data_IF_022955682785
#
_entry.id   IF_022955682785
#
_cell.length_a   1.000
_cell.length_b   1.000
_cell.length_c   1.000
_cell.angle_alpha   90.00
_cell.angle_beta   90.00
_cell.angle_gamma   90.00
#
_symmetry.space_group_name_H-M   'P 1'
#
loop_
_entity.id
_entity.type
_entity.pdbx_description
1 polymer ?
#
# COMPACT_ATOMS: atom_id res chain seq x y z
N UNK A 1 -16.97 -9.79 -11.31
CA UNK A 1 -15.31 -10.76 -11.43
C UNK A 1 -14.74 -9.12 -11.47
N UNK A 2 -13.50 -8.76 -10.96
CA UNK A 2 -12.67 -7.85 -10.75
C UNK A 2 -11.55 -8.66 -10.41
N UNK A 3 -10.92 -9.54 -10.34
CA UNK A 3 -9.81 -9.52 -10.79
C UNK A 3 -8.65 -9.41 -11.81
N UNK A 4 -7.44 -9.48 -11.74
CA UNK A 4 -6.20 -8.70 -12.86
C UNK A 4 -5.84 -7.39 -12.48
N UNK A 5 -5.44 -7.61 -11.07
CA UNK A 5 -4.09 -6.86 -11.26
C UNK A 5 -3.12 -6.88 -10.12
N UNK A 6 -1.96 -7.36 -11.07
CA UNK A 6 -0.63 -7.73 -10.46
C UNK A 6 0.11 -6.46 -9.72
N UNK A 7 -0.72 -5.76 -8.83
CA UNK A 7 -0.61 -4.39 -8.20
C UNK A 7 0.38 -4.17 -7.48
N UNK A 8 0.38 -3.26 -6.70
CA UNK A 8 1.12 -3.00 -5.52
C UNK A 8 0.89 -3.78 -4.20
N UNK A 9 -0.45 -3.48 -4.17
CA UNK A 9 -1.24 -4.34 -3.39
C UNK A 9 -0.89 -6.22 -3.06
N UNK A 10 -0.10 -7.04 -3.83
CA UNK A 10 0.27 -8.36 -4.22
C UNK A 10 1.49 -8.43 -3.93
N UNK A 11 2.07 -7.56 -4.51
CA UNK A 11 3.72 -7.05 -3.56
C UNK A 11 3.54 -6.90 -2.33
N UNK A 12 2.67 -5.68 -1.89
CA UNK A 12 2.75 -5.57 -0.42
C UNK A 12 2.34 -7.05 0.38
N UNK A 13 1.67 -7.84 -0.01
CA UNK A 13 0.91 -9.14 0.53
C UNK A 13 2.00 -9.97 0.24
N UNK A 14 2.50 -9.65 -0.12
CA UNK A 14 4.27 -11.23 -0.60
C UNK A 14 5.21 -11.01 0.28
N UNK A 15 5.20 -9.31 0.81
CA UNK A 15 5.59 -8.51 1.32
C UNK A 15 5.73 -9.06 3.26
N UNK A 16 4.80 -8.76 3.52
CA UNK A 16 4.25 -9.05 4.53
C UNK A 16 3.66 -10.54 4.67
N UNK A 17 3.61 -11.21 4.18
CA UNK A 17 3.29 -12.67 4.10
C UNK A 17 1.67 -12.82 4.08
N UNK A 18 0.98 -12.14 3.97
CA UNK A 18 -0.47 -12.27 3.43
C UNK A 18 -0.41 -13.02 2.63
N UNK A 19 -1.49 -14.21 2.56
CA UNK A 19 -1.93 -14.88 1.98
C UNK A 19 -2.78 -14.40 0.64
N UNK A 20 -3.94 -13.61 1.33
CA UNK A 20 -4.74 -12.76 0.20
C UNK A 20 -5.29 -11.72 0.77
N UNK A 21 -5.54 -10.20 -0.45
CA UNK A 21 -5.45 -8.98 -0.63
C UNK A 21 -6.26 -8.54 0.91
N UNK A 22 -7.74 -9.41 0.92
CA UNK A 22 -8.17 -9.36 2.58
C UNK A 22 -7.39 -8.64 3.73
N UNK A 23 -6.50 -9.58 3.78
CA UNK A 23 -5.69 -9.36 5.09
C UNK A 23 -5.13 -8.49 5.02
N UNK A 24 -4.50 -7.84 3.82
CA UNK A 24 -3.97 -6.66 4.13
C UNK A 24 -4.94 -5.45 4.53
N UNK A 25 -6.50 -5.38 4.57
CA UNK A 25 -7.37 -4.60 5.38
C UNK A 25 -7.28 -4.83 6.69
N UNK A 26 -6.50 -5.80 7.48
CA UNK A 26 -6.66 -5.80 8.97
C UNK A 26 -5.81 -4.58 9.56
N UNK A 27 -6.46 -4.16 10.33
CA UNK A 27 -5.60 -2.97 11.25
C UNK A 27 -4.76 -3.21 11.91
N UNK A 28 -4.57 -4.64 12.72
CA UNK A 28 -3.42 -5.32 12.97
C UNK A 28 -2.16 -5.38 12.42
N UNK A 29 -2.43 -5.31 11.05
CA UNK A 29 -1.24 -5.39 9.87
C UNK A 29 -0.89 -4.32 9.79
N UNK A 30 -1.52 -3.44 9.40
CA UNK A 30 -1.57 -1.92 8.91
C UNK A 30 -0.09 -1.23 8.80
N UNK A 31 0.59 -1.20 10.18
CA UNK A 31 1.97 -0.79 10.38
C UNK A 31 2.56 -1.86 10.10
N UNK A 32 2.56 -3.14 9.60
CA UNK A 32 4.00 -3.95 9.26
C UNK A 32 3.58 -3.64 7.24
N UNK A 33 2.07 -3.59 6.96
CA UNK A 33 1.90 -3.30 5.21
C UNK A 33 2.64 -2.19 5.29
N UNK A 34 2.54 -0.73 5.77
CA UNK A 34 2.84 0.29 5.51
C UNK A 34 4.75 0.24 5.92
N UNK A 35 5.11 -0.11 6.82
CA UNK A 35 6.75 -0.53 6.63
C UNK A 35 7.03 -1.04 5.05
N UNK A 36 6.60 -2.15 4.97
CA UNK A 36 6.81 -2.98 3.73
C UNK A 36 7.02 -1.93 2.54
N UNK A 37 5.86 -1.61 2.37
CA UNK A 37 5.47 -0.16 1.13
C UNK A 37 6.65 1.01 1.75
N UNK A 38 6.88 1.32 2.51
CA UNK A 38 7.87 2.55 2.26
C UNK A 38 9.17 1.67 2.21
N UNK A 39 9.87 0.26 2.16
CA UNK A 39 10.89 -0.06 1.51
C UNK A 39 10.43 -0.84 -0.03
N UNK A 40 9.40 -0.72 -0.66
CA UNK A 40 9.53 -0.74 -1.36
C UNK A 40 9.58 0.79 -2.38
N UNK A 41 10.28 0.28 -3.57
CA UNK A 41 10.74 1.55 -4.80
C UNK A 41 9.49 2.27 -4.89
N UNK A 42 9.10 3.66 -5.02
CA UNK A 42 8.09 4.95 -4.88
C UNK A 42 7.88 4.39 -6.70
N UNK A 43 9.25 4.80 -7.18
CA UNK A 43 9.26 4.96 -8.29
C UNK A 43 8.91 3.86 -9.19
N UNK A 44 8.79 2.98 -8.82
CA UNK A 44 8.25 1.51 -9.25
C UNK A 44 7.42 1.46 -9.84
N UNK A 45 6.16 1.83 -9.11
CA UNK A 45 4.49 1.97 -9.16
C UNK A 45 4.01 3.50 -9.45
N UNK A 46 2.84 3.65 -10.19
CA UNK A 46 2.29 5.27 -10.30
C UNK A 46 2.08 5.58 -8.78
N UNK A 47 1.62 6.84 -9.21
CA UNK A 47 1.09 7.50 -8.10
C UNK A 47 -0.19 7.14 -8.26
N UNK A 48 -1.15 6.60 -9.06
CA UNK A 48 -2.31 6.43 -8.99
C UNK A 48 -2.74 5.11 -8.63
N UNK A 49 -1.08 3.85 -8.43
CA UNK A 49 -1.53 2.37 -7.85
C UNK A 49 -1.23 2.70 -5.91
N UNK A 50 -0.48 3.66 -5.86
CA UNK A 50 -0.15 4.00 -4.58
C UNK A 50 -1.23 4.23 -3.70
N UNK A 51 -1.94 5.53 -4.44
CA UNK A 51 -3.23 5.73 -4.22
C UNK A 51 -4.55 5.03 -3.48
N UNK A 52 -4.50 3.87 -4.63
CA UNK A 52 -5.49 2.72 -5.03
C UNK A 52 -5.32 2.05 -4.06
N UNK A 53 -3.85 1.73 -3.97
CA UNK A 53 -3.83 0.36 -2.33
C UNK A 53 -3.88 1.21 -0.97
N UNK A 54 -3.13 2.39 -1.06
CA UNK A 54 -3.62 3.34 0.48
C UNK A 54 -4.26 3.44 0.51
N UNK A 55 -5.76 3.86 -0.49
CA UNK A 55 -7.21 3.94 0.06
C UNK A 55 -8.04 2.61 0.64
N UNK A 56 -7.05 1.03 -0.23
CA UNK A 56 -7.84 0.12 0.16
C UNK A 56 -7.16 0.05 1.59
N UNK A 57 -6.26 -0.29 1.55
CA UNK A 57 -5.63 -0.44 2.95
C UNK A 57 -5.91 0.33 4.35
N UNK A 58 -5.76 1.90 4.20
CA UNK A 58 -6.53 2.64 4.84
C UNK A 58 -8.20 2.70 5.16
N UNK A 59 -9.05 2.42 4.16
CA UNK A 59 -10.36 2.86 3.68
C UNK A 59 -10.70 4.33 3.99
N UNK A 60 -9.78 5.16 3.63
CA UNK A 60 -9.81 6.09 3.19
C UNK A 60 -9.07 6.75 2.36
N UNK A 61 -9.47 7.76 1.37
CA UNK A 61 -9.32 8.64 0.30
C UNK A 61 -8.32 9.52 0.46
N UNK A 62 -6.97 8.69 0.06
CA UNK A 62 -5.74 9.57 0.08
C UNK A 62 -5.49 9.89 -1.24
N UNK A 63 -4.89 11.27 -1.52
CA UNK A 63 -4.60 11.56 -3.08
C UNK A 63 -3.10 12.87 -2.98
N UNK A 64 -2.31 12.03 -3.71
CA UNK A 64 -0.94 12.46 -3.44
C UNK A 64 -0.28 13.25 -5.08
N UNK A 65 0.54 14.40 -5.00
CA UNK A 65 0.42 15.26 -6.02
C UNK A 65 1.45 14.79 -6.56
N UNK A 66 2.32 14.00 -5.53
CA UNK A 66 4.33 13.37 -5.48
C UNK A 66 4.82 12.24 -5.14
N UNK A 67 5.81 11.60 -5.72
CA UNK A 67 5.82 10.61 -5.02
C UNK A 67 6.40 10.69 -3.50
N UNK A 68 7.23 11.69 -3.11
CA UNK A 68 7.57 12.32 -1.85
C UNK A 68 6.26 12.64 -1.07
N UNK A 69 4.83 12.55 -1.45
CA UNK A 69 3.99 12.46 -0.52
C UNK A 69 3.22 11.67 -0.34
N UNK A 70 3.56 10.41 -1.22
CA UNK A 70 3.09 9.02 -0.77
C UNK A 70 4.48 8.30 0.49
N UNK A 71 5.84 8.96 0.07
CA UNK A 71 6.54 8.07 0.84
C UNK A 71 6.40 8.98 2.37
N UNK A 72 6.21 10.43 2.36
CA UNK A 72 6.02 10.36 3.85
C UNK A 72 4.50 9.82 4.49
N UNK A 73 3.56 9.73 3.69
CA UNK A 73 2.54 9.33 4.09
C UNK A 73 2.89 8.00 4.99
N UNK A 74 3.51 6.89 4.14
CA UNK A 74 3.79 5.48 4.56
C UNK A 74 4.55 5.64 5.49
N UNK A 75 5.52 6.35 5.75
CA UNK A 75 6.45 6.30 7.08
C UNK A 75 5.58 7.07 8.30
N UNK A 76 4.96 7.95 7.92
CA UNK A 76 3.99 8.31 9.07
C UNK A 76 2.96 7.32 9.46
N UNK A 77 2.44 6.69 8.62
CA UNK A 77 1.53 5.39 9.19
C UNK A 77 2.43 4.15 9.59
N UNK A 78 3.94 4.05 9.10
CA UNK A 78 4.75 2.93 9.83
C UNK A 78 5.36 3.60 11.27
N UNK A 79 4.97 4.36 11.40
CA UNK A 79 5.30 4.93 12.98
C UNK A 79 4.71 4.24 14.37
#
# INVERSE_FOLDING_TARGET
>A
MKEEKGSLLEDLARWTGCQYLSDLHQPDKRKEIFKAAEKLDISKYSLGEWEDAIMYIAEQPCSFNDAEGVREYLQKEAE
#
